data_IF_749375733600
#
_entry.id   IF_749375733600
#
_cell.length_a   1.000
_cell.length_b   1.000
_cell.length_c   1.000
_cell.angle_alpha   90.00
_cell.angle_beta   90.00
_cell.angle_gamma   90.00
#
_symmetry.space_group_name_H-M   'P 1'
#
loop_
_entity.id
_entity.type
_entity.pdbx_description
1 polymer ?
#
# COMPACT_ATOMS: atom_id res chain seq x y z
N UNK A 1 -3.00 40.66 37.14
CA UNK A 1 -2.83 39.56 36.09
C UNK A 1 -3.88 39.33 35.50
N UNK A 2 -3.57 39.76 33.84
CA UNK A 2 -4.54 39.21 32.80
C UNK A 2 -4.40 37.36 32.83
N UNK A 3 -6.32 36.77 33.11
CA UNK A 3 -6.11 35.43 32.97
C UNK A 3 -6.42 35.33 31.22
N UNK A 4 -5.48 34.56 30.71
CA UNK A 4 -5.64 33.79 29.37
C UNK A 4 -6.09 32.52 29.53
N UNK A 5 -7.08 32.18 28.26
CA UNK A 5 -7.62 30.95 28.15
C UNK A 5 -6.73 29.69 27.78
N UNK A 6 -6.16 28.57 28.29
CA UNK A 6 -6.22 27.52 28.10
C UNK A 6 -6.01 26.91 27.35
N UNK A 7 -5.00 26.46 25.71
CA UNK A 7 -5.53 26.22 24.88
C UNK A 7 -5.76 27.43 23.32
N UNK A 8 -5.88 28.57 23.95
CA UNK A 8 -5.73 28.91 23.05
C UNK A 8 -4.51 30.12 21.89
N UNK A 9 -3.88 29.31 22.84
CA UNK A 9 -2.46 29.78 21.77
C UNK A 9 -1.66 28.56 21.84
N UNK A 10 -1.87 27.00 22.00
CA UNK A 10 -1.14 25.73 21.86
C UNK A 10 -0.94 25.59 19.97
N UNK A 11 0.25 25.76 19.87
CA UNK A 11 0.62 25.59 18.56
C UNK A 11 1.51 24.53 18.81
N UNK A 12 1.63 23.97 17.23
CA UNK A 12 2.39 22.47 17.43
C UNK A 12 3.14 22.94 16.42
N UNK A 13 4.19 23.12 17.26
CA UNK A 13 6.01 23.76 16.87
C UNK A 13 6.13 23.05 15.90
N UNK A 14 5.75 22.04 15.52
CA UNK A 14 6.22 20.93 13.98
C UNK A 14 5.49 21.08 13.25
N UNK A 15 6.12 21.69 11.45
CA UNK A 15 5.76 21.35 10.28
C UNK A 15 4.65 19.83 10.05
N UNK A 16 3.67 20.06 10.24
CA UNK A 16 2.73 18.88 9.80
C UNK A 16 2.51 19.04 7.77
N UNK A 17 2.80 18.32 7.73
CA UNK A 17 2.65 18.13 5.97
C UNK A 17 1.26 17.30 5.41
N UNK A 18 -0.14 17.78 5.32
CA UNK A 18 -1.09 16.93 5.03
C UNK A 18 -0.87 15.91 4.43
N UNK A 19 -1.81 14.49 4.91
CA UNK A 19 -2.10 13.31 4.43
C UNK A 19 -2.94 13.16 3.11
N UNK A 20 -3.60 14.44 2.94
CA UNK A 20 -4.69 14.42 1.85
C UNK A 20 -4.00 14.19 0.70
N UNK A 21 -5.19 12.87 -0.01
CA UNK A 21 -5.10 12.80 -1.44
C UNK A 21 -5.08 14.55 -2.61
N UNK A 22 -3.83 14.57 -2.85
CA UNK A 22 -4.22 15.84 -3.98
C UNK A 22 -4.01 15.40 -5.45
N UNK A 23 -4.74 15.83 -6.25
CA UNK A 23 -5.23 15.84 -7.85
C UNK A 23 -5.14 14.68 -8.22
N UNK A 24 -5.95 13.64 -7.75
CA UNK A 24 -5.90 12.20 -7.59
C UNK A 24 -7.28 12.29 -8.15
N UNK A 25 -8.69 12.81 -8.13
CA UNK A 25 -10.07 12.96 -7.81
C UNK A 25 -9.83 11.95 -9.50
N UNK A 26 -9.77 12.24 -10.48
CA UNK A 26 -10.00 11.32 -11.66
C UNK A 26 -9.46 10.07 -11.15
N UNK A 27 -8.81 9.94 -10.96
CA UNK A 27 -7.89 8.23 -10.72
C UNK A 27 -8.71 7.46 -9.56
N UNK A 28 -9.44 8.41 -8.26
CA UNK A 28 -10.47 7.61 -7.17
C UNK A 28 -11.50 7.49 -7.94
N UNK A 29 -11.86 8.27 -8.77
CA UNK A 29 -13.28 7.77 -9.57
C UNK A 29 -13.16 7.09 -10.49
N UNK A 30 -12.44 6.96 -11.28
CA UNK A 30 -12.17 4.76 -11.86
C UNK A 30 -11.94 3.88 -11.21
N UNK A 31 -11.26 4.00 -9.80
CA UNK A 31 -11.40 3.23 -9.04
C UNK A 31 -12.82 2.63 -8.39
N UNK A 32 -13.70 3.64 -8.19
CA UNK A 32 -14.55 3.57 -7.43
C UNK A 32 -15.57 3.00 -8.99
N UNK A 33 -15.66 3.30 -9.73
CA UNK A 33 -16.32 3.48 -10.98
C UNK A 33 -16.81 1.49 -11.23
N UNK A 34 -15.00 0.88 -11.14
CA UNK A 34 -14.90 -0.23 -11.55
C UNK A 34 -14.72 -0.99 -9.76
N UNK A 35 -15.20 -0.34 -9.12
CA UNK A 35 -15.94 -1.54 -7.80
C UNK A 35 -17.44 -1.44 -8.39
N UNK A 36 -17.95 -0.27 -8.20
CA UNK A 36 -19.49 -0.22 -8.65
C UNK A 36 -19.94 -0.82 -9.79
N UNK A 37 -19.04 -0.92 -11.04
CA UNK A 37 -19.34 -2.59 -11.90
C UNK A 37 -19.64 -3.87 -11.34
N UNK A 38 -18.41 -4.13 -10.68
CA UNK A 38 -18.35 -5.36 -10.14
C UNK A 38 -19.31 -5.16 -8.83
N UNK A 39 -19.40 -4.68 -8.21
CA UNK A 39 -20.95 -4.84 -7.13
C UNK A 39 -22.47 -4.76 -7.53
N UNK A 40 -22.66 -3.86 -8.09
CA UNK A 40 -23.70 -3.61 -8.98
C UNK A 40 -24.76 -4.14 -10.26
N UNK A 41 -23.41 -4.94 -10.86
CA UNK A 41 -23.61 -5.78 -12.28
C UNK A 41 -24.88 -6.39 -12.46
N UNK A 42 -25.97 -6.70 -13.38
CA UNK A 42 -26.71 -7.76 -13.74
C UNK A 42 -25.91 -8.89 -14.13
N UNK A 43 -24.77 -9.00 -15.10
CA UNK A 43 -23.73 -10.24 -14.80
C UNK A 43 -22.38 -10.09 -13.78
N UNK A 44 -22.43 -10.20 -12.80
CA UNK A 44 -21.48 -10.11 -11.78
C UNK A 44 -20.09 -10.77 -12.57
N UNK A 45 -18.69 -10.07 -12.10
CA UNK A 45 -17.67 -10.38 -13.42
C UNK A 45 -16.40 -9.76 -12.13
N UNK A 46 -15.18 -10.57 -12.61
CA UNK A 46 -14.40 -10.42 -11.90
C UNK A 46 -13.28 -9.77 -12.57
N UNK A 47 -13.17 -8.39 -12.04
CA UNK A 47 -12.01 -7.08 -12.88
C UNK A 47 -10.99 -6.99 -12.23
N UNK A 48 -9.77 -7.31 -13.26
CA UNK A 48 -8.58 -6.83 -12.71
C UNK A 48 -8.34 -5.24 -12.97
N UNK A 49 -7.99 -4.12 -12.06
CA UNK A 49 -7.65 -2.99 -12.06
C UNK A 49 -5.84 -2.94 -11.58
N UNK A 50 -5.24 -2.30 -12.51
CA UNK A 50 -3.82 -1.58 -12.42
C UNK A 50 -3.64 -0.12 -12.05
N UNK A 51 -2.69 -0.18 -10.96
CA UNK A 51 -2.10 0.97 -10.97
C UNK A 51 -0.88 1.04 -10.88
N UNK A 52 -0.20 1.67 -12.14
CA UNK A 52 1.29 1.85 -12.65
C UNK A 52 1.85 2.85 -11.90
N UNK A 53 2.93 2.82 -11.72
CA UNK A 53 3.79 4.34 -11.73
C UNK A 53 5.17 4.37 -10.82
N UNK A 54 5.69 5.20 -11.06
CA UNK A 54 7.43 5.08 -10.49
C UNK A 54 7.15 5.24 -9.45
N UNK A 55 8.06 4.96 -8.43
CA UNK A 55 8.04 4.77 -6.70
C UNK A 55 8.09 6.18 -6.07
N UNK A 56 7.24 6.34 -5.03
CA UNK A 56 6.64 7.11 -4.13
C UNK A 56 5.48 8.19 -5.11
N UNK A 57 5.25 7.71 -5.97
CA UNK A 57 4.32 8.28 -6.50
C UNK A 57 2.74 8.97 -6.18
N UNK A 58 2.42 7.80 -5.32
CA UNK A 58 1.56 7.89 -4.59
C UNK A 58 0.35 6.45 -4.79
N UNK A 59 0.44 5.38 -5.67
CA UNK A 59 0.04 4.51 -5.86
C UNK A 59 -1.07 3.77 -4.61
N UNK A 60 -0.25 3.78 -3.57
CA UNK A 60 -1.02 3.04 -2.06
C UNK A 60 -1.53 4.15 -1.37
N UNK A 61 -1.81 4.81 -1.31
CA UNK A 61 -2.39 6.39 -1.14
C UNK A 61 -3.56 6.33 -2.01
N UNK A 62 -3.59 6.43 -3.24
CA UNK A 62 -4.68 6.22 -4.02
C UNK A 62 -5.71 5.64 -3.98
N UNK A 63 -5.15 3.96 -3.48
CA UNK A 63 -5.90 3.15 -3.14
C UNK A 63 -6.47 3.17 -1.26
N UNK A 64 -5.91 3.31 -0.80
CA UNK A 64 -6.34 3.57 0.38
C UNK A 64 -7.23 4.66 0.52
N UNK A 65 -7.37 5.57 -0.28
CA UNK A 65 -8.50 6.45 -0.72
C UNK A 65 -10.18 5.76 -0.67
N UNK A 66 -10.08 4.63 -1.46
CA UNK A 66 -11.33 3.89 -1.89
C UNK A 66 -11.83 2.92 -0.33
N UNK A 67 -11.17 2.75 -0.14
CA UNK A 67 -11.29 1.98 1.24
C UNK A 67 -12.46 2.22 1.85
N UNK A 68 -12.38 3.39 2.20
CA UNK A 68 -13.52 3.64 3.11
C UNK A 68 -15.44 3.80 2.51
N UNK A 69 -14.79 4.09 1.10
CA UNK A 69 -16.15 4.21 0.76
C UNK A 69 -16.48 2.82 -0.19
N UNK A 70 -16.02 1.53 -0.27
CA UNK A 70 -16.26 -0.16 -0.01
C UNK A 70 -16.56 0.17 0.98
N UNK A 71 -16.10 -0.28 2.23
CA UNK A 71 -16.68 -0.40 3.46
C UNK A 71 -17.91 -0.31 3.85
N UNK A 72 -17.86 1.22 3.17
CA UNK A 72 -19.82 1.56 3.80
C UNK A 72 -20.93 1.26 2.48
N UNK A 73 -20.21 0.65 1.35
CA UNK A 73 -20.92 -0.39 0.43
C UNK A 73 -21.15 -1.70 0.84
N UNK A 74 -20.72 -2.23 1.94
CA UNK A 74 -20.89 -3.46 2.87
C UNK A 74 -19.99 -4.87 2.19
N UNK A 75 -18.60 -3.93 1.09
CA UNK A 75 -17.78 -4.95 0.51
C UNK A 75 -16.61 -5.08 1.34
N UNK A 76 -15.97 -6.24 1.17
CA UNK A 76 -15.06 -6.72 2.03
C UNK A 76 -13.98 -6.03 1.26
N UNK A 77 -12.77 -5.56 2.34
CA UNK A 77 -11.08 -4.67 1.34
C UNK A 77 -10.28 -5.48 2.24
N UNK A 78 -9.11 -6.03 1.86
CA UNK A 78 -7.86 -6.53 2.11
C UNK A 78 -6.89 -6.38 1.44
N UNK A 79 -5.58 -6.33 1.61
CA UNK A 79 -4.05 -6.13 1.37
C UNK A 79 -3.01 -6.79 1.66
N UNK A 80 -2.36 -7.01 0.63
CA UNK A 80 -1.05 -8.19 0.63
C UNK A 80 -0.29 -7.06 -0.19
N UNK A 81 1.15 -7.24 -0.02
CA UNK A 81 1.86 -6.89 -0.31
C UNK A 81 3.44 -7.67 -0.58
N UNK A 82 4.09 -7.63 -1.91
CA UNK A 82 5.15 -8.34 -2.52
C UNK A 82 6.22 -7.75 -1.63
N UNK A 83 7.60 -8.81 -1.64
CA UNK A 83 8.68 -7.79 -0.71
C UNK A 83 9.93 -8.47 -2.13
N UNK A 84 10.66 -7.56 -2.21
CA UNK A 84 11.58 -7.88 -3.19
C UNK A 84 12.91 -8.83 -2.87
N UNK A 85 12.92 -9.32 -1.48
CA UNK A 85 13.96 -10.56 -0.73
C UNK A 85 12.67 -11.29 -0.15
N UNK A 86 11.69 -11.45 -1.11
CA UNK A 86 11.11 -12.74 -0.41
C UNK A 86 9.94 -13.50 -1.56
N UNK A 87 10.63 -13.40 -3.22
CA UNK A 87 10.67 -13.73 -4.29
C UNK A 87 10.46 -15.20 -4.10
N UNK A 88 11.16 -16.11 -3.11
CA UNK A 88 10.87 -17.10 -3.26
C UNK A 88 10.18 -17.77 -1.96
N UNK A 89 9.44 -17.12 -1.52
CA UNK A 89 8.12 -17.23 -0.80
C UNK A 89 6.93 -17.46 -1.77
N UNK A 90 6.56 -18.36 -2.21
CA UNK A 90 5.40 -18.76 -3.20
C UNK A 90 4.00 -17.54 -2.15
N UNK A 91 2.93 -17.13 -2.99
CA UNK A 91 2.06 -16.60 -2.70
C UNK A 91 1.74 -15.67 -1.06
N UNK A 92 3.23 -15.13 -1.25
CA UNK A 92 3.52 -14.38 -0.13
C UNK A 92 1.97 -12.94 0.05
N UNK A 93 2.07 -12.56 -0.70
CA UNK A 93 0.89 -11.26 -0.72
C UNK A 93 -0.19 -11.87 -0.42
N UNK A 94 -0.95 -12.91 -1.15
CA UNK A 94 -2.03 -13.17 -1.36
C UNK A 94 -2.19 -13.99 -0.14
N UNK A 95 -1.03 -14.69 0.69
CA UNK A 95 -1.48 -15.40 2.12
C UNK A 95 -1.60 -14.17 3.42
N UNK A 96 -0.72 -13.47 3.49
CA UNK A 96 -0.49 -12.22 4.20
C UNK A 96 -2.08 -11.13 4.01
N UNK A 97 -2.98 -10.96 3.21
CA UNK A 97 -3.78 -10.63 3.35
C UNK A 97 -5.13 -11.16 3.79
N UNK A 98 -5.14 -12.03 3.63
CA UNK A 98 -6.64 -12.97 4.14
C UNK A 98 -7.05 -13.19 5.77
N UNK A 99 -5.46 -13.36 6.34
CA UNK A 99 -5.68 -13.27 7.64
C UNK A 99 -6.70 -12.03 8.23
N UNK A 100 -6.39 -10.58 8.24
CA UNK A 100 -7.35 -9.65 8.51
C UNK A 100 -8.85 -9.91 7.64
N UNK A 101 -8.84 -10.44 6.80
CA UNK A 101 -10.15 -11.02 6.26
C UNK A 101 -11.03 -11.66 7.14
N UNK A 102 -10.34 -12.50 8.07
CA UNK A 102 -10.85 -13.94 8.70
C UNK A 102 -11.49 -13.09 9.73
N UNK A 103 -10.50 -11.96 10.39
CA UNK A 103 -11.02 -11.25 11.63
C UNK A 103 -11.91 -10.28 11.78
N UNK A 104 -11.76 -9.78 10.23
CA UNK A 104 -13.24 -9.32 9.90
C UNK A 104 -14.62 -9.91 10.02
N UNK A 105 -14.66 -11.26 9.36
CA UNK A 105 -15.52 -12.04 9.57
C UNK A 105 -16.10 -12.78 10.95
N UNK A 106 -14.87 -12.56 11.70
CA UNK A 106 -14.65 -13.03 13.10
C UNK A 106 -15.50 -11.78 14.06
N UNK A 107 -15.78 -10.95 13.48
CA UNK A 107 -16.64 -10.07 14.02
C UNK A 107 -17.55 -9.99 13.47
N UNK A 108 -18.66 -10.13 12.49
CA UNK A 108 -20.05 -10.49 12.00
C UNK A 108 -20.78 -11.27 13.02
N UNK A 109 -22.38 -10.35 12.83
CA UNK A 109 -23.09 -11.54 13.63
C UNK A 109 -23.05 -12.88 13.79
N UNK A 110 -23.50 -13.69 14.80
CA UNK A 110 -23.09 -15.09 14.86
C UNK A 110 -24.23 -15.64 13.44
N UNK A 111 -25.11 -15.18 13.38
CA UNK A 111 -25.97 -15.62 11.92
C UNK A 111 -25.24 -15.90 10.23
N UNK A 112 -24.16 -14.87 10.16
CA UNK A 112 -23.54 -14.91 9.09
C UNK A 112 -22.20 -15.38 8.95
N UNK A 113 -22.00 -15.39 10.37
CA UNK A 113 -20.79 -16.37 10.67
C UNK A 113 -20.89 -17.83 10.42
N UNK A 114 -22.23 -18.28 11.29
CA UNK A 114 -22.37 -19.72 10.40
C UNK A 114 -22.73 -19.53 9.04
N UNK A 115 -23.27 -19.15 8.56
CA UNK A 115 -23.88 -18.94 7.10
C UNK A 115 -22.33 -19.44 6.65
N UNK A 116 -21.06 -18.45 6.90
CA UNK A 116 -20.11 -18.32 6.23
C UNK A 116 -19.01 -19.60 6.19
N UNK A 117 -19.34 -20.25 7.81
CA UNK A 117 -18.43 -21.79 8.42
C UNK A 117 -18.59 -22.56 7.21
N UNK A 118 -20.44 -22.68 7.26
CA UNK A 118 -21.17 -23.87 6.75
C UNK A 118 -20.66 -23.94 5.01
N UNK A 119 -20.86 -22.43 4.84
CA UNK A 119 -20.48 -22.55 3.21
C UNK A 119 -19.13 -22.98 2.59
N UNK A 120 -17.66 -22.65 3.78
CA UNK A 120 -17.01 -22.77 4.03
C UNK A 120 -16.54 -24.35 3.64
N UNK A 121 -16.94 -25.11 4.72
CA UNK A 121 -16.83 -26.41 5.06
C UNK A 121 -17.42 -27.01 3.67
N UNK A 122 -18.75 -26.76 2.64
CA UNK A 122 -19.57 -27.06 2.06
C UNK A 122 -18.54 -27.11 0.73
N UNK A 123 -17.88 -26.01 0.26
CA UNK A 123 -16.87 -25.98 -0.53
C UNK A 123 -15.26 -26.50 -1.01
N UNK A 124 -15.09 -26.26 0.18
CA UNK A 124 -13.40 -26.97 1.03
C UNK A 124 -13.85 -28.36 1.02
N UNK A 125 -14.87 -28.77 1.93
CA UNK A 125 -15.11 -30.27 2.31
C UNK A 125 -13.72 -31.05 3.31
N UNK A 126 -13.61 -32.16 2.86
CA UNK A 126 -11.94 -32.31 3.80
C UNK A 126 -10.85 -32.02 3.35
N UNK A 127 -10.78 -31.45 2.16
CA UNK A 127 -9.90 -30.77 1.79
C UNK A 127 -9.03 -29.30 2.62
N UNK A 128 -10.09 -28.84 3.19
CA UNK A 128 -9.81 -27.59 3.82
C UNK A 128 -8.69 -27.49 4.99
N UNK A 129 -8.23 -28.62 5.55
CA UNK A 129 -7.16 -28.31 5.86
C UNK A 129 -5.63 -27.87 5.10
N UNK A 130 -6.01 -28.08 3.84
CA UNK A 130 -5.05 -27.51 2.84
C UNK A 130 -4.85 -25.58 2.77
N UNK A 131 -6.02 -25.33 3.42
CA UNK A 131 -6.16 -23.56 3.21
C UNK A 131 -5.73 -23.11 4.75
N UNK A 132 -6.23 -24.14 5.85
CA UNK A 132 -5.45 -23.98 7.23
C UNK A 132 -4.27 -23.95 7.30
N UNK A 133 -3.28 -24.65 6.69
CA UNK A 133 -1.83 -24.99 6.95
C UNK A 133 -1.49 -23.24 6.09
N UNK A 134 -2.06 -22.78 5.45
CA UNK A 134 -1.46 -21.19 5.33
C UNK A 134 -2.45 -20.35 5.73
N UNK A 135 -3.13 -20.00 5.65
CA UNK A 135 -3.90 -19.19 6.37
C UNK A 135 -4.58 -20.00 7.83
N UNK A 136 -3.89 -19.94 8.82
CA UNK A 136 -4.14 -20.35 10.34
C UNK A 136 -5.29 -19.95 10.97
N UNK A 137 -5.65 -18.71 11.20
CA UNK A 137 -6.74 -18.04 11.46
C UNK A 137 -7.95 -18.80 11.01
N UNK A 138 -8.34 -19.58 9.68
CA UNK A 138 -9.33 -20.25 9.14
C UNK A 138 -9.77 -21.19 10.25
N UNK A 139 -8.70 -21.75 10.69
CA UNK A 139 -9.17 -22.85 11.89
C UNK A 139 -10.23 -22.44 13.53
N UNK A 140 -10.19 -20.70 13.44
CA UNK A 140 -10.72 -20.46 14.19
C UNK A 140 -12.48 -19.96 13.78
N UNK A 141 -12.88 -20.30 12.31
CA UNK A 141 -14.30 -19.77 11.37
C UNK A 141 -14.89 -21.36 11.24
N UNK A 142 -13.82 -22.43 10.96
CA UNK A 142 -14.80 -23.92 10.45
C UNK A 142 -13.82 -24.80 11.42
N UNK A 143 -13.25 -24.62 12.69
CA UNK A 143 -13.15 -25.91 13.29
C UNK A 143 -11.64 -26.24 13.21
N UNK A 144 -11.31 -27.35 13.62
CA UNK A 144 -9.75 -28.22 13.28
C UNK A 144 -10.41 -29.19 11.92
N UNK A 145 -9.79 -29.33 11.33
CA UNK A 145 -9.45 -30.24 10.16
C UNK A 145 -8.59 -31.46 10.09
N UNK A 146 -9.36 -32.48 9.72
CA UNK A 146 -8.60 -33.60 9.43
C UNK A 146 -7.25 -33.52 8.53
N UNK A 147 -5.66 -33.60 8.75
CA UNK A 147 -4.93 -33.81 8.25
C UNK A 147 -5.15 -33.64 6.40
N UNK A 148 -3.73 -33.02 5.72
CA UNK A 148 -4.43 -32.41 4.51
C UNK A 148 -3.31 -34.14 3.83
N UNK A 149 -4.31 -35.13 3.07
CA UNK A 149 -3.43 -36.14 2.22
C UNK A 149 -2.06 -35.58 1.64
N UNK A 150 -0.97 -36.07 1.49
CA UNK A 150 0.48 -35.32 1.02
C UNK A 150 0.17 -36.25 -0.37
N UNK A 151 0.58 -35.13 -1.36
CA UNK A 151 0.71 -35.15 -2.73
C UNK A 151 2.35 -34.75 -3.46
N UNK A 152 2.29 -35.43 -4.92
CA UNK A 152 3.38 -34.99 -5.31
C UNK A 152 3.37 -33.33 -5.37
N UNK A 153 4.27 -32.74 -5.94
CA UNK A 153 5.03 -30.97 -5.83
C UNK A 153 4.03 -30.27 -6.91
N UNK A 154 3.84 -30.88 -8.40
CA UNK A 154 2.59 -30.63 -9.11
C UNK A 154 1.46 -30.86 -8.98
N UNK A 155 0.52 -32.04 -7.97
CA UNK A 155 -0.77 -32.33 -7.55
C UNK A 155 -1.01 -31.40 -6.44
N UNK A 156 -0.35 -31.24 -5.54
CA UNK A 156 0.02 -30.55 -4.22
C UNK A 156 -0.62 -28.88 -4.72
N UNK A 157 0.49 -28.09 -6.05
CA UNK A 157 0.16 -26.60 -6.40
C UNK A 157 -1.06 -27.19 -6.75
N UNK A 158 -1.84 -27.65 -7.90
CA UNK A 158 -2.87 -27.73 -8.74
C UNK A 158 -3.98 -28.04 -7.82
N UNK A 159 -3.92 -28.80 -6.42
CA UNK A 159 -5.06 -29.00 -5.78
C UNK A 159 -4.96 -27.60 -4.98
N UNK A 160 -4.22 -26.58 -4.77
CA UNK A 160 -4.01 -25.60 -3.73
C UNK A 160 -4.66 -24.23 -4.63
N UNK A 161 -3.98 -24.00 -6.24
CA UNK A 161 -5.14 -23.40 -6.73
C UNK A 161 -6.31 -23.23 -6.85
N UNK A 162 -6.94 -24.72 -6.70
CA UNK A 162 -8.50 -25.13 -6.97
C UNK A 162 -9.22 -24.79 -6.00
N UNK A 163 -8.42 -25.00 -4.43
CA UNK A 163 -9.12 -24.84 -3.47
C UNK A 163 -8.98 -23.26 -3.07
N UNK A 164 -8.65 -22.49 -3.57
CA UNK A 164 -8.05 -21.21 -2.72
C UNK A 164 -8.50 -20.38 -3.66
N UNK A 165 -8.99 -20.91 -5.03
CA UNK A 165 -9.99 -19.90 -5.91
C UNK A 165 -11.50 -19.69 -5.31
N UNK A 166 -11.80 -21.50 -4.78
CA UNK A 166 -13.07 -21.50 -3.82
C UNK A 166 -13.06 -21.04 -2.86
N UNK A 167 -11.81 -20.57 -2.16
CA UNK A 167 -11.91 -20.07 -0.97
C UNK A 167 -12.54 -18.62 -1.01
N UNK A 168 -11.68 -18.35 -2.23
CA UNK A 168 -11.95 -16.93 -2.49
C UNK A 168 -13.29 -16.77 -2.47
N UNK A 169 -14.00 -17.52 -3.54
CA UNK A 169 -15.18 -17.41 -4.23
C UNK A 169 -16.38 -16.91 -3.13
N UNK A 170 -15.94 -18.06 -1.80
CA UNK A 170 -17.32 -17.64 -0.64
C UNK A 170 -17.46 -16.02 -0.15
N UNK A 171 -15.89 -15.52 -0.11
CA UNK A 171 -16.02 -13.89 0.22
C UNK A 171 -16.38 -12.82 -0.74
N UNK A 172 -16.78 -13.34 -2.06
CA UNK A 172 -16.65 -12.46 -3.14
C UNK A 172 -18.16 -12.83 -3.26
N UNK A 173 -19.46 -12.37 -2.77
CA UNK A 173 -21.30 -12.61 -3.12
C UNK A 173 -21.58 -10.76 -3.77
N UNK A 174 -22.61 -11.00 -3.94
CA UNK A 174 -23.21 -9.83 -3.94
C UNK A 174 -23.94 -8.63 -2.99
N UNK A 175 -24.13 -9.44 -1.97
CA UNK A 175 -24.26 -8.49 -0.19
C UNK A 175 -22.92 -8.13 -0.34
N UNK A 176 -21.36 -8.88 0.03
CA UNK A 176 -20.54 -8.37 0.36
C UNK A 176 -20.01 -8.82 -1.13
N UNK A 177 -19.03 -7.75 -2.12
CA UNK A 177 -18.36 -7.67 -2.92
C UNK A 177 -17.35 -7.30 -2.38
N UNK A 178 -15.50 -8.55 -2.70
CA UNK A 178 -14.45 -8.60 -2.31
C UNK A 178 -13.41 -8.02 -3.32
N UNK A 179 -12.62 -7.07 -2.37
CA UNK A 179 -11.58 -5.99 -2.89
C UNK A 179 -10.35 -6.42 -2.33
N UNK A 180 -9.27 -7.15 -3.67
CA UNK A 180 -8.07 -7.55 -2.86
C UNK A 180 -7.02 -6.90 -3.48
N UNK A 181 -6.39 -6.02 -2.95
CA UNK A 181 -5.02 -5.37 -3.09
C UNK A 181 -3.86 -5.90 -3.55
N UNK A 182 -3.10 -5.90 -4.19
CA UNK A 182 -1.89 -6.25 -4.24
C UNK A 182 -0.98 -5.31 -4.54
N UNK A 183 0.55 -4.90 -3.72
CA UNK A 183 0.81 -3.96 -3.75
C UNK A 183 3.01 -4.67 -4.28
N UNK A 184 3.12 -3.48 -5.04
CA UNK A 184 4.60 -4.26 -5.75
C UNK A 184 4.23 -5.64 -6.57
N UNK A 185 3.49 -4.90 -7.57
CA UNK A 185 3.54 -6.43 -8.43
C UNK A 185 4.69 -6.94 -8.84
N UNK A 186 5.45 -6.25 -8.99
CA UNK A 186 6.79 -5.91 -10.12
C UNK A 186 7.99 -7.20 -9.51
N UNK A 187 7.82 -8.00 -8.22
CA UNK A 187 8.28 -8.17 -7.33
C UNK A 187 7.59 -9.77 -6.89
N UNK A 188 6.43 -10.35 -7.97
CA UNK A 188 5.54 -10.93 -7.48
C UNK A 188 6.07 -12.14 -7.95
N UNK A 189 6.34 -13.84 -7.40
CA UNK A 189 6.56 -14.67 -7.95
C UNK A 189 5.72 -15.36 -8.67
N UNK A 190 6.08 -16.34 -9.55
CA UNK A 190 5.42 -17.01 -10.46
C UNK A 190 4.49 -17.82 -10.37
N UNK A 191 4.33 -18.32 -9.15
CA UNK A 191 3.19 -19.42 -8.48
C UNK A 191 2.11 -18.20 -8.50
N UNK A 192 2.41 -16.79 -7.59
CA UNK A 192 1.36 -15.70 -7.36
C UNK A 192 0.45 -15.64 -8.69
N UNK A 193 1.76 -15.14 -9.58
CA UNK A 193 1.19 -14.31 -10.85
C UNK A 193 0.37 -15.55 -11.57
N UNK A 194 0.46 -17.20 -11.39
CA UNK A 194 -0.41 -18.14 -12.35
C UNK A 194 -1.16 -18.45 -11.21
N UNK A 195 -1.95 -18.39 -9.92
CA UNK A 195 -2.95 -17.98 -9.51
C UNK A 195 -3.54 -16.52 -8.99
N UNK A 196 -3.12 -15.46 -9.52
CA UNK A 196 -3.71 -14.68 -10.27
C UNK A 196 -4.39 -14.88 -11.59
N UNK A 197 -3.62 -15.21 -12.51
CA UNK A 197 -4.22 -15.96 -13.96
C UNK A 197 -5.95 -16.52 -13.32
N UNK A 198 -5.24 -17.74 -12.45
CA UNK A 198 -6.90 -18.50 -12.36
C UNK A 198 -7.95 -18.26 -11.76
N UNK A 199 -7.72 -16.85 -10.72
CA UNK A 199 -8.64 -16.44 -10.75
C UNK A 199 -9.42 -15.24 -11.20
N UNK A 200 -8.33 -14.35 -12.37
CA UNK A 200 -8.80 -13.80 -13.25
C UNK A 200 -10.18 -15.06 -14.52
N UNK A 201 -9.51 -15.52 -14.34
CA UNK A 201 -9.95 -16.80 -15.68
C UNK A 201 -11.53 -17.24 -15.18
N UNK A 202 -11.87 -17.44 -14.14
CA UNK A 202 -12.72 -18.34 -13.21
C UNK A 202 -13.96 -17.88 -13.25
N UNK A 203 -15.14 -18.16 -14.16
CA UNK A 203 -16.36 -17.64 -14.24
C UNK A 203 -17.21 -17.61 -12.94
N UNK A 204 -16.92 -18.78 -11.58
CA UNK A 204 -17.29 -18.92 -10.92
C UNK A 204 -17.16 -17.81 -9.79
N UNK A 205 -15.95 -17.46 -9.46
CA UNK A 205 -16.08 -15.75 -8.96
C UNK A 205 -16.59 -14.97 -9.39
N UNK A 206 -17.81 -14.08 -8.52
CA UNK A 206 -18.68 -13.04 -8.73
C UNK A 206 -18.08 -11.87 -7.84
N UNK A 207 -18.32 -10.54 -8.35
CA UNK A 207 -17.98 -9.86 -6.80
C UNK A 207 -16.66 -9.38 -6.55
N UNK A 208 -15.47 -9.87 -7.71
CA UNK A 208 -14.28 -9.12 -7.30
C UNK A 208 -13.35 -8.52 -7.94
N UNK A 209 -12.96 -7.40 -7.11
CA UNK A 209 -12.32 -6.47 -7.82
C UNK A 209 -10.75 -6.89 -7.46
N UNK A 210 -10.14 -7.18 -8.18
CA UNK A 210 -8.25 -7.76 -7.57
C UNK A 210 -7.91 -6.32 -8.26
N UNK A 211 -7.32 -5.93 -7.37
CA UNK A 211 -6.42 -4.78 -7.91
C UNK A 211 -4.83 -4.97 -7.62
N UNK A 212 -3.97 -4.33 -8.15
CA UNK A 212 -2.52 -4.32 -8.50
C UNK A 212 -1.93 -3.18 -8.79
N UNK A 213 -1.10 -2.92 -7.40
CA UNK A 213 -0.28 -1.91 -7.61
C UNK A 213 1.36 -2.10 -8.16
N UNK A 214 2.17 -1.24 -8.70
CA UNK A 214 3.23 -1.87 -9.49
C UNK A 214 4.16 -0.53 -10.42
N UNK A 215 5.47 -1.09 -10.18
CA UNK A 215 6.29 0.09 -10.64
C UNK A 215 6.55 0.16 -12.32
N UNK A 216 5.87 0.89 -12.96
CA UNK A 216 5.84 1.16 -14.35
C UNK A 216 7.41 0.76 -15.14
N UNK A 217 8.35 1.68 -14.22
CA UNK A 217 9.93 1.69 -14.57
C UNK A 217 10.56 0.43 -14.29
N UNK A 218 10.10 -0.65 -13.71
CA UNK A 218 10.55 -1.71 -13.34
C UNK A 218 10.56 -2.63 -14.10
N UNK A 219 9.26 -2.86 -14.88
CA UNK A 219 8.84 -3.79 -15.62
C UNK A 219 8.67 -3.73 -17.36
N UNK A 220 9.99 -4.54 -17.99
CA UNK A 220 9.27 -4.23 -19.59
C UNK A 220 8.59 -5.30 -20.05
N UNK A 221 8.29 -5.37 -21.45
CA UNK A 221 7.53 -6.08 -21.97
C UNK A 221 8.02 -7.90 -22.11
N UNK A 222 8.79 -8.17 -21.67
CA UNK A 222 9.29 -9.55 -21.11
C UNK A 222 9.08 -10.08 -19.50
N UNK A 223 9.04 -9.12 -19.08
CA UNK A 223 8.66 -9.00 -17.52
C UNK A 223 7.24 -10.01 -16.88
N UNK A 224 7.82 -10.78 -16.35
CA UNK A 224 6.72 -12.11 -16.16
C UNK A 224 5.01 -11.41 -15.93
N UNK A 225 5.07 -10.69 -14.99
CA UNK A 225 3.73 -9.78 -14.78
C UNK A 225 2.92 -9.27 -15.75
N UNK A 226 3.84 -8.77 -17.18
CA UNK A 226 3.66 -8.01 -17.86
C UNK A 226 2.93 -9.26 -19.04
N UNK A 227 3.75 -10.20 -19.27
CA UNK A 227 3.33 -11.65 -19.93
C UNK A 227 2.15 -12.40 -18.99
N UNK A 228 1.51 -12.13 -18.07
CA UNK A 228 0.58 -12.79 -17.48
C UNK A 228 -0.42 -11.80 -17.09
N UNK A 229 -0.44 -10.97 -17.35
CA UNK A 229 -1.41 -9.46 -17.50
C UNK A 229 -2.11 -9.94 -19.52
N UNK A 230 -1.33 -9.88 -19.89
CA UNK A 230 -1.25 -10.01 -21.50
C UNK A 230 -1.97 -11.75 -21.91
N UNK A 231 -1.91 -12.44 -20.82
CA UNK A 231 -3.06 -14.17 -21.07
C UNK A 231 -3.92 -13.62 -20.69
N UNK A 232 -4.18 -12.70 -19.39
CA UNK A 232 -5.79 -12.78 -18.95
C UNK A 232 -6.39 -12.22 -19.84
N UNK A 233 -5.84 -10.69 -20.45
CA UNK A 233 -6.49 -10.25 -21.53
C UNK A 233 -6.53 -11.07 -22.74
N UNK A 234 -5.83 -12.05 -23.47
CA UNK A 234 -6.26 -12.93 -24.24
C UNK A 234 -7.18 -14.20 -24.12
N UNK A 235 -7.39 -14.22 -22.97
CA UNK A 235 -8.46 -15.23 -22.35
C UNK A 235 -9.87 -14.70 -21.79
N UNK A 236 -9.90 -13.15 -22.53
CA UNK A 236 -11.20 -12.27 -22.05
C UNK A 236 -11.24 -11.68 -20.80
N UNK A 237 -10.20 -12.14 -19.78
CA UNK A 237 -10.34 -10.87 -18.43
C UNK A 237 -10.64 -9.71 -18.85
N UNK A 238 -11.44 -9.13 -18.11
CA UNK A 238 -11.15 -7.59 -17.66
C UNK A 238 -10.38 -7.16 -17.04
N UNK A 239 -9.70 -6.45 -17.58
CA UNK A 239 -8.45 -5.60 -17.44
C UNK A 239 -8.42 -4.47 -17.60
N UNK A 240 -8.42 -3.39 -16.69
CA UNK A 240 -8.06 -2.14 -16.39
C UNK A 240 -7.01 -1.50 -16.01
N UNK A 241 -6.97 -0.35 -16.22
CA UNK A 241 -5.15 0.24 -16.00
C UNK A 241 -5.16 1.91 -15.59
N UNK A 242 -4.69 2.60 -14.68
CA UNK A 242 -4.32 3.96 -14.69
C UNK A 242 -2.93 3.92 -14.27
N UNK A 243 -1.73 4.44 -15.18
CA UNK A 243 -0.71 5.02 -14.43
C UNK A 243 -0.73 6.55 -14.31
N UNK A 244 -0.33 6.19 -12.94
CA UNK A 244 -0.07 7.94 -11.80
C UNK A 244 1.19 8.84 -12.64
N UNK A 245 0.82 10.00 -13.29
CA UNK A 245 1.44 10.48 -13.63
C UNK A 245 2.17 11.70 -12.23
N UNK A 246 3.25 12.31 -12.36
CA UNK A 246 3.49 12.86 -11.11
C UNK A 246 2.83 13.99 -10.94
N UNK A 247 2.66 14.76 -9.74
CA UNK A 247 1.47 15.69 -9.68
C UNK A 247 1.54 16.77 -10.51
N UNK A 248 0.81 17.60 -11.10
CA UNK A 248 1.44 18.84 -11.52
C UNK A 248 1.16 19.78 -10.67
N UNK A 249 1.96 20.94 -10.94
CA UNK A 249 1.95 22.31 -9.94
C UNK A 249 1.62 22.85 -9.56
N UNK A 250 0.04 22.87 -9.95
CA UNK A 250 -1.21 22.76 -9.70
C UNK A 250 -1.78 22.23 -8.16
N UNK A 251 -1.40 20.63 -8.00
CA UNK A 251 -1.73 19.86 -7.40
C UNK A 251 -0.94 19.83 -5.98
N UNK A 252 0.47 20.32 -6.45
CA UNK A 252 1.79 20.12 -5.47
C UNK A 252 1.19 21.74 -4.85
N UNK A 253 0.56 23.14 -5.30
CA UNK A 253 0.90 24.14 -4.75
C UNK A 253 -0.45 23.68 -3.48
N UNK A 254 -1.68 22.94 -3.85
CA UNK A 254 -2.14 23.23 -3.11
C UNK A 254 -2.17 22.26 -1.38
N UNK A 255 -0.99 21.32 -1.72
CA UNK A 255 -0.33 20.52 -1.13
C UNK A 255 0.60 21.41 0.20
N UNK A 256 1.54 22.68 -0.65
CA UNK A 256 2.56 23.44 -0.33
C UNK A 256 1.47 24.07 0.74
N UNK A 257 0.04 24.97 0.06
CA UNK A 257 -0.18 26.04 0.69
C UNK A 257 -0.82 25.66 2.16
N UNK A 258 -1.27 23.94 1.84
CA UNK A 258 -2.16 23.57 3.12
C UNK A 258 -0.92 23.35 4.45
N UNK A 259 -0.03 22.70 3.94
CA UNK A 259 1.76 22.63 4.91
C UNK A 259 1.62 23.54 5.52
N UNK A 260 2.06 24.94 4.73
CA UNK A 260 2.71 26.38 5.22
C UNK A 260 1.47 27.21 5.83
N UNK A 261 0.35 26.60 5.98
CA UNK A 261 -1.37 27.20 6.23
C UNK A 261 -0.90 28.69 5.27
N UNK A 262 -0.92 28.75 3.88
CA UNK A 262 -1.19 29.80 3.17
C UNK A 262 -2.02 29.68 2.32
N UNK A 263 -2.93 30.95 1.47
CA UNK A 263 -3.65 31.12 0.33
C UNK A 263 -2.75 30.21 -1.04
N UNK A 264 -3.02 29.59 -2.02
CA UNK A 264 -2.21 29.43 -2.89
C UNK A 264 -1.80 30.16 -3.96
N UNK A 265 -2.08 31.24 -3.99
CA UNK A 265 -1.43 32.55 -4.78
C UNK A 265 0.19 32.98 -3.41
N UNK A 266 0.07 32.66 -2.34
CA UNK A 266 1.05 33.00 -1.56
C UNK A 266 2.22 31.70 -1.42
N UNK A 267 2.08 30.81 -1.60
CA UNK A 267 2.64 29.72 -1.76
C UNK A 267 3.23 29.38 -3.07
N UNK A 268 2.76 29.45 -4.22
CA UNK A 268 3.46 29.51 -5.61
C UNK A 268 4.96 29.87 -5.49
N UNK A 269 5.57 30.59 -5.20
CA UNK A 269 6.98 30.88 -5.68
C UNK A 269 7.90 30.03 -4.90
N UNK A 270 7.34 29.18 -3.51
CA UNK A 270 8.11 28.35 -3.16
C UNK A 270 7.77 26.75 -3.76
N UNK A 271 6.15 26.41 -3.82
CA UNK A 271 5.78 25.57 -4.82
C UNK A 271 6.60 25.32 -6.43
N UNK A 272 7.19 26.13 -6.65
CA UNK A 272 8.03 26.38 -8.17
C UNK A 272 9.39 26.27 -7.70
N UNK A 273 9.86 25.78 -7.07
CA UNK A 273 11.13 25.68 -6.57
C UNK A 273 11.14 24.31 -6.15
N UNK A 274 10.00 23.81 -5.04
CA UNK A 274 9.42 22.60 -4.93
C UNK A 274 9.53 21.06 -5.75
N UNK A 275 8.61 21.77 -7.17
CA UNK A 275 8.65 21.07 -8.22
C UNK A 275 9.61 21.49 -8.98
N UNK A 276 10.63 22.08 -9.36
CA UNK A 276 12.04 22.04 -9.59
C UNK A 276 12.78 21.06 -9.30
N UNK A 277 12.83 20.90 -7.65
CA UNK A 277 13.42 20.09 -7.55
C UNK A 277 13.21 18.25 -7.60
N UNK A 278 11.92 18.45 -7.52
CA UNK A 278 10.75 17.41 -7.34
C UNK A 278 10.64 16.58 -8.68
N UNK A 279 10.07 16.78 -9.28
CA UNK A 279 9.62 17.24 -10.94
C UNK A 279 7.69 16.50 -10.23
N UNK A 280 7.38 16.60 -9.20
CA UNK A 280 6.10 16.70 -9.17
C UNK A 280 6.08 15.26 -8.42
N UNK A 281 6.74 14.39 -8.30
CA UNK A 281 6.83 12.85 -6.98
C UNK A 281 6.26 13.44 -5.79
N UNK A 282 5.02 13.64 -5.18
CA UNK A 282 4.49 13.27 -3.70
C UNK A 282 5.86 13.14 -2.80
N UNK A 283 6.32 11.95 -2.91
CA UNK A 283 7.03 11.19 -1.70
C UNK A 283 8.63 12.49 -2.03
N UNK A 284 8.58 12.89 -2.78
CA UNK A 284 9.84 13.96 -2.95
C UNK A 284 9.79 14.83 -2.52
N UNK A 285 8.55 15.60 -2.31
CA UNK A 285 7.97 16.99 -2.55
C UNK A 285 7.82 16.95 -0.58
N UNK A 286 7.12 16.01 -0.39
CA UNK A 286 7.52 15.70 1.05
C UNK A 286 8.57 16.10 1.66
N UNK A 287 9.38 14.69 1.24
CA UNK A 287 10.73 14.80 2.25
C UNK A 287 11.18 15.83 1.34
N UNK A 288 11.31 16.87 0.15
CA UNK A 288 11.78 18.34 0.62
C UNK A 288 11.79 19.10 1.40
N UNK A 289 10.35 19.18 1.50
CA UNK A 289 9.87 20.12 2.42
C UNK A 289 10.17 19.92 4.14
N UNK A 290 10.27 18.69 4.53
CA UNK A 290 11.07 18.11 5.55
C UNK A 290 12.42 18.87 5.98
N UNK A 291 12.88 18.42 4.75
CA UNK A 291 14.28 18.89 4.34
C UNK A 291 14.75 20.58 5.13
N UNK A 292 13.74 21.17 3.89
CA UNK A 292 13.77 22.92 3.96
C UNK A 292 13.51 22.89 5.74
N UNK A 293 12.59 22.68 5.84
CA UNK A 293 12.19 22.69 7.74
C UNK A 293 13.22 22.41 8.67
N UNK A 294 13.67 21.26 8.11
CA UNK A 294 15.13 21.27 9.42
C UNK A 294 16.03 21.51 9.15
N UNK A 295 16.38 22.10 7.73
CA UNK A 295 17.78 23.39 7.83
C UNK A 295 17.18 24.77 7.99
N UNK A 296 16.29 24.99 8.61
CA UNK A 296 15.98 26.53 8.97
C UNK A 296 15.54 27.18 7.95
N UNK A 297 14.98 26.34 6.84
CA UNK A 297 14.11 27.88 5.33
C UNK A 297 13.14 27.30 5.14
N UNK A 298 12.26 26.63 5.79
CA UNK A 298 11.14 27.25 6.41
C UNK A 298 11.28 26.66 8.22
N UNK A 299 10.73 27.91 8.36
CA UNK A 299 10.53 28.13 10.04
C UNK A 299 9.73 28.75 10.63
N UNK A 300 9.38 28.71 11.77
CA UNK A 300 7.83 29.41 12.43
C UNK A 300 8.69 30.51 12.73
N UNK A 301 7.57 31.79 12.80
CA UNK A 301 7.39 32.98 12.90
C UNK A 301 6.58 33.14 14.36
N UNK A 302 7.04 32.78 15.28
CA UNK A 302 6.52 32.93 16.52
C UNK A 302 5.66 34.16 17.22
N UNK A 303 6.41 35.79 16.30
CA UNK A 303 5.58 36.96 16.90
C UNK A 303 4.06 37.00 15.61
N UNK A 304 3.86 36.23 14.70
CA UNK A 304 3.35 36.67 13.77
C UNK A 304 2.32 35.13 13.23
N UNK A 305 2.54 33.96 14.38
CA UNK A 305 2.04 32.76 14.03
C UNK A 305 2.15 32.46 12.84
N UNK A 306 3.01 32.13 11.74
CA UNK A 306 2.93 32.06 10.06
C UNK A 306 4.31 31.21 10.31
N UNK A 307 4.62 30.11 9.24
CA UNK A 307 5.73 29.73 8.22
C UNK A 307 6.18 30.94 7.51
N UNK A 308 7.44 31.36 7.78
CA UNK A 308 8.26 31.76 6.67
C UNK A 308 8.96 30.79 5.88
N UNK A 309 9.72 31.37 4.73
CA UNK A 309 10.88 31.15 3.80
C UNK A 309 11.45 31.72 3.27
N UNK A 310 12.90 31.07 3.21
CA UNK A 310 14.11 31.27 2.67
C UNK A 310 14.21 31.49 1.24
N UNK A 311 13.12 32.25 0.55
CA UNK A 311 13.02 31.93 -1.28
C UNK A 311 14.22 31.77 -1.59
N UNK A 312 15.42 32.95 -1.44
CA UNK A 312 16.97 32.49 -2.51
C UNK A 312 17.62 31.58 -2.15
N UNK A 313 17.95 30.93 -0.98
CA UNK A 313 18.43 30.16 -0.36
C UNK A 313 17.82 28.68 -0.89
N UNK A 314 16.47 28.28 -0.82
CA UNK A 314 15.73 27.95 -1.06
C UNK A 314 15.88 27.33 -2.94
N UNK A 315 16.18 28.62 -3.43
CA UNK A 315 16.02 28.50 -5.20
C UNK A 315 17.44 27.91 -5.72
N UNK A 316 18.40 28.14 -4.77
CA UNK A 316 20.04 27.74 -4.67
C UNK A 316 19.74 26.22 -4.72
N UNK A 317 19.62 25.74 -3.65
CA UNK A 317 19.14 24.27 -3.53
C UNK A 317 18.44 23.55 -4.07
N UNK A 318 17.15 24.10 -4.49
CA UNK A 318 16.44 23.62 -5.38
C UNK A 318 17.57 23.43 -7.26
N UNK A 319 17.93 23.90 -7.58
CA UNK A 319 18.95 23.97 -9.25
C UNK A 319 20.78 23.15 -8.85
N UNK A 320 20.79 22.74 -7.58
CA UNK A 320 21.79 22.01 -7.22
C UNK A 320 21.48 20.47 -6.61
N UNK A 321 21.83 19.34 -7.91
CA UNK A 321 22.01 18.12 -7.43
C UNK A 321 20.59 17.10 -7.78
N UNK A 322 20.49 15.98 -7.38
CA UNK A 322 19.18 15.31 -7.49
C UNK A 322 18.61 15.35 -6.15
N UNK A 323 17.61 15.07 -5.96
CA UNK A 323 16.65 14.98 -4.85
C UNK A 323 17.13 13.69 -4.18
N UNK A 324 17.81 12.74 -4.79
CA UNK A 324 18.01 11.22 -4.26
C UNK A 324 19.49 11.44 -3.94
N UNK A 325 20.10 12.65 -4.13
CA UNK A 325 21.47 12.93 -4.00
C UNK A 325 21.00 13.31 -2.28
N UNK A 326 20.18 14.15 -2.10
CA UNK A 326 19.28 14.54 -0.81
C UNK A 326 19.36 14.20 -0.12
N UNK A 327 18.62 12.80 -0.65
CA UNK A 327 18.18 12.18 0.42
C UNK A 327 19.13 10.83 1.16
N UNK A 328 20.29 11.06 -0.11
CA UNK A 328 22.13 10.58 0.91
C UNK A 328 22.79 10.93 1.57
N UNK A 329 22.72 12.26 1.54
CA UNK A 329 23.02 13.41 2.26
C UNK A 329 22.32 13.18 3.71
N UNK A 330 21.15 13.16 3.77
CA UNK A 330 20.00 12.92 4.96
C UNK A 330 20.75 12.03 5.45
N UNK A 331 20.68 10.85 5.50
CA UNK A 331 21.65 9.71 5.89
C UNK A 331 23.08 9.71 6.52
N UNK A 332 23.46 10.19 5.43
CA UNK A 332 24.99 10.57 5.94
C UNK A 332 25.00 11.44 7.21
N UNK A 333 24.03 12.75 7.39
CA UNK A 333 24.13 13.53 8.70
C UNK A 333 23.64 12.53 9.99
N UNK A 334 23.89 10.91 9.75
CA UNK A 334 22.98 10.52 11.15
C UNK A 334 24.00 10.31 11.67
N UNK A 335 24.19 10.07 12.99
CA UNK A 335 24.95 9.01 13.68
C UNK A 335 25.65 7.78 13.10
N UNK A 336 26.87 7.52 13.05
CA UNK A 336 27.76 6.55 12.41
C UNK A 336 27.09 5.18 12.63
N UNK A 337 26.97 4.84 14.05
CA UNK A 337 26.02 4.37 14.61
C UNK A 337 24.49 3.48 13.90
N UNK A 338 24.08 4.67 13.61
CA UNK A 338 22.86 4.79 13.19
C UNK A 338 23.12 4.52 11.57
N UNK A 339 23.83 5.05 10.77
CA UNK A 339 24.18 4.75 9.39
C UNK A 339 24.01 3.06 9.28
N UNK A 340 25.28 2.31 10.13
CA UNK A 340 25.63 1.29 10.26
C UNK A 340 24.31 0.44 9.98
N UNK A 341 23.51 0.35 11.47
CA UNK A 341 21.91 -0.01 11.57
C UNK A 341 20.73 0.11 10.88
N UNK A 342 21.07 1.24 9.66
CA UNK A 342 20.08 1.39 8.44
C UNK A 342 21.20 0.13 7.15
N UNK A 343 21.86 -0.04 7.43
CA UNK A 343 22.42 -0.33 5.87
C UNK A 343 22.31 -1.99 6.58
N UNK A 344 22.17 -2.43 7.94
CA UNK A 344 21.59 -3.76 8.03
C UNK A 344 20.20 -3.83 7.81
N UNK A 345 19.24 -2.88 9.04
CA UNK A 345 17.62 -3.09 8.47
C UNK A 345 17.24 -3.32 6.81
N UNK A 346 17.75 -2.31 5.97
CA UNK A 346 18.00 -2.68 4.28
C UNK A 346 18.06 -4.22 3.93
N UNK A 347 19.13 -4.86 4.69
CA UNK A 347 19.02 -6.07 4.30
C UNK A 347 17.86 -7.18 4.67
N UNK A 348 17.14 -6.78 5.32
CA UNK A 348 16.24 -7.79 5.98
C UNK A 348 14.87 -8.05 5.37
N UNK A 349 13.82 -6.79 5.50
CA UNK A 349 12.53 -7.11 4.49
C UNK A 349 12.24 -5.59 4.78
N UNK A 350 11.13 -5.55 3.88
CA UNK A 350 10.67 -4.11 4.16
C UNK A 350 9.35 -3.86 5.50
N UNK A 351 9.56 -5.14 6.65
CA UNK A 351 9.18 -5.09 7.73
C UNK A 351 9.58 -5.70 8.73
N UNK A 352 10.04 -5.30 9.78
CA UNK A 352 11.28 -6.32 10.79
C UNK A 352 10.53 -5.81 12.06
N UNK A 353 10.83 -6.38 12.84
CA UNK A 353 10.30 -6.24 14.38
C UNK A 353 11.98 -5.79 15.23
N UNK A 354 12.14 -5.19 16.20
CA UNK A 354 13.70 -4.65 16.84
C UNK A 354 14.26 -5.72 17.02
N UNK A 355 13.53 -6.53 17.53
CA UNK A 355 14.23 -8.44 18.20
C UNK A 355 14.90 -8.80 16.73
N UNK A 356 14.88 -8.58 15.65
CA UNK A 356 15.36 -9.35 14.54
C UNK A 356 16.50 -8.85 13.87
N UNK A 357 16.41 -7.15 14.30
CA UNK A 357 17.34 -6.11 13.94
C UNK A 357 18.49 -6.08 15.06
N UNK A 358 17.98 -6.43 16.42
CA UNK A 358 18.99 -6.21 17.44
C UNK A 358 19.80 -7.45 17.10
N UNK A 359 19.54 -8.58 17.18
CA UNK A 359 20.24 -9.97 16.62
C UNK A 359 20.64 -9.95 15.57
N UNK A 360 20.91 -9.06 14.05
CA UNK A 360 21.43 -9.00 13.02
C UNK A 360 22.59 -7.75 13.48
N UNK A 361 22.59 -6.49 14.38
CA UNK A 361 23.32 -5.71 14.71
C UNK A 361 24.08 -6.27 15.92
N UNK A 362 23.88 -7.29 16.52
CA UNK A 362 24.33 -7.89 17.50
C UNK A 362 24.69 -6.77 18.79
N UNK A 363 23.51 -6.10 18.97
CA UNK A 363 23.39 -5.49 20.30
C UNK A 363 21.94 -5.82 20.82
N UNK A 364 22.39 -4.84 22.04
CA UNK A 364 20.96 -5.36 23.08
C UNK A 364 19.99 -4.55 22.50
N UNK A 365 18.70 -5.06 22.68
CA UNK A 365 17.35 -4.45 22.36
C UNK A 365 17.30 -3.13 22.60
N UNK A 366 17.74 -2.10 23.24
CA UNK A 366 17.66 -1.16 24.28
C UNK A 366 18.39 -0.06 23.78
N UNK A 367 19.71 -0.70 23.13
CA UNK A 367 20.53 0.35 22.84
C UNK A 367 20.46 -0.06 21.44
N UNK A 368 19.69 -0.81 20.06
CA UNK A 368 19.71 -0.89 18.77
C UNK A 368 18.07 -0.22 18.90
N UNK A 369 17.41 0.37 19.57
CA UNK A 369 16.23 0.81 19.72
C UNK A 369 16.79 2.68 20.11
N UNK A 370 17.94 3.03 21.02
CA UNK A 370 18.48 4.49 21.18
C UNK A 370 19.24 5.12 19.34
N UNK A 371 19.63 3.79 19.04
CA UNK A 371 20.24 3.98 17.90
C UNK A 371 19.00 4.25 17.00
N UNK A 372 18.09 3.90 16.51
CA UNK A 372 16.65 4.10 15.16
C UNK A 372 16.37 5.61 16.09
N UNK A 373 16.14 5.77 17.41
CA UNK A 373 15.42 7.16 17.94
C UNK A 373 15.85 8.17 16.95
N UNK A 374 17.04 8.31 16.86
CA UNK A 374 18.09 9.37 16.13
C UNK A 374 17.64 9.40 14.03
N UNK A 375 17.07 8.23 13.53
CA UNK A 375 17.06 8.38 12.50
C UNK A 375 15.67 9.15 11.23
#
# INVERSE_FOLDING_TARGET
>A
MKLFELGTKDRINSLIISEKLYGREKEVDKLLTAFDRVAEGEKSQTELMLVGGFSGIGKSALVNEIHKPIVEKRGYFIDGKFDQFQRDIPFSAWLNAFPELIKQILSEPEEKLQGIATELQEILGEEAQVIIDVIPELELLIGKQPPATELSSSAAENRFNLLFSKFISVFAQAEHPLVIFLDDLQWADLASLKLMKLVMEKIDINYLLLMGAYRDNEVNPGHPLILTIEEIKNLGGIVNQIILSPLSQSALNNLVADTINYSPEKSLALTEQIYRKTQGNPFFSTQFIKYLHKEGLIYDNYQQGKWLFNLPEIKILAESGDVVELMADQIQKLPQSTQELLKLAACISNQFDLETLSVVYDKSRSETASYLWNA
#
